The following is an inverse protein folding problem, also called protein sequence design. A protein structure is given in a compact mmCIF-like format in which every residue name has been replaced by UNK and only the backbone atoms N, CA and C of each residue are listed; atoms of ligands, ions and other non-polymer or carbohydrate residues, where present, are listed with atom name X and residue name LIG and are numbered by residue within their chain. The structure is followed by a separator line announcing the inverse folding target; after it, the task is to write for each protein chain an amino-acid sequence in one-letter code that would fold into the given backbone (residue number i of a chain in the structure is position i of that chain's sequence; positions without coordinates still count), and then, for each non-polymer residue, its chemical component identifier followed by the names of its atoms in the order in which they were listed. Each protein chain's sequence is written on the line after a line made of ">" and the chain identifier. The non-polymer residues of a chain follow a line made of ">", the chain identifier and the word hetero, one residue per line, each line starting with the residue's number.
data_IF_069406074062
#
_entry.id   IF_069406074062
#
_cell.length_a   1.000
_cell.length_b   1.000
_cell.length_c   1.000
_cell.angle_alpha   90.00
_cell.angle_beta   90.00
_cell.angle_gamma   90.00
#
_symmetry.space_group_name_H-M   'P 1'
#
loop_
_entity.id
_entity.type
_entity.pdbx_description
1 polymer ?
#
# COMPACT_ATOMS: atom_id res chain seq x y z
N UNK A 1 0.72 0.65 14.07
CA UNK A 1 1.17 -0.69 13.04
C UNK A 1 1.28 -0.78 11.79
N UNK A 2 1.95 -1.13 11.64
CA UNK A 2 2.60 -0.91 9.75
C UNK A 2 2.60 0.79 9.63
N UNK A 3 3.51 0.78 9.46
CA UNK A 3 4.11 2.39 9.00
C UNK A 3 4.17 2.45 7.57
N UNK A 4 5.43 0.99 7.01
CA UNK A 4 5.67 0.83 5.59
C UNK A 4 5.82 -0.66 5.71
N UNK A 5 5.60 -1.26 4.17
CA UNK A 5 6.18 -2.26 4.32
C UNK A 5 6.87 -2.24 2.96
N UNK A 6 8.45 -3.09 2.88
CA UNK A 6 9.36 -3.42 2.20
C UNK A 6 9.18 -4.54 1.66
N UNK A 7 8.97 -5.02 0.36
CA UNK A 7 8.87 -6.02 -0.58
C UNK A 7 9.00 -6.35 -1.80
N UNK A 8 9.07 -7.32 -2.31
CA UNK A 8 8.50 -7.67 -3.76
C UNK A 8 7.32 -7.48 -4.73
N UNK A 9 7.36 -6.97 -5.20
CA UNK A 9 5.48 -6.72 -6.10
C UNK A 9 5.56 -8.41 -6.64
N UNK A 10 4.53 -9.09 -6.22
CA UNK A 10 3.77 -9.97 -7.04
C UNK A 10 2.87 -10.12 -7.87
N UNK A 11 2.16 -8.75 -7.39
CA UNK A 11 1.20 -8.84 -8.62
C UNK A 11 0.11 -7.48 -8.31
N UNK A 12 -0.10 -6.63 -9.73
CA UNK A 12 -0.21 -5.10 -9.67
C UNK A 12 -2.01 -5.27 -10.51
N UNK A 13 -2.71 -4.51 -9.76
CA UNK A 13 -3.61 -3.84 -9.85
C UNK A 13 -4.06 -2.05 -10.37
N UNK A 14 -4.92 -1.61 -10.87
CA UNK A 14 -5.09 -0.28 -10.69
C UNK A 14 -5.39 -0.04 -9.66
N UNK A 15 -6.40 -0.95 -8.65
CA UNK A 15 -6.69 -0.22 -7.14
C UNK A 15 -6.13 -1.42 -6.33
N UNK A 16 -5.46 -2.34 -6.46
CA UNK A 16 -4.65 -3.19 -5.50
C UNK A 16 -3.55 -3.67 -6.46
N UNK A 17 -2.46 -3.67 -4.82
CA UNK A 17 -1.32 -4.99 -5.09
C UNK A 17 -0.85 -5.39 -4.17
N UNK A 18 -0.16 -6.71 -4.39
CA UNK A 18 0.01 -7.95 -3.39
C UNK A 18 1.45 -7.71 -3.59
N UNK A 19 2.27 -7.21 -2.02
CA UNK A 19 3.33 -7.27 -1.44
C UNK A 19 3.86 -8.53 -0.85
N UNK A 20 4.75 -8.85 -1.41
CA UNK A 20 5.80 -10.36 -0.78
C UNK A 20 7.00 -9.34 0.03
N UNK A 21 6.26 -9.27 1.59
CA UNK A 21 7.02 -8.90 2.35
C UNK A 21 8.68 -9.99 2.51
N UNK A 22 10.20 -8.90 2.20
CA UNK A 22 11.10 -9.71 1.91
C UNK A 22 11.48 -10.25 3.38
N UNK A 23 12.32 -11.18 3.26
CA UNK A 23 12.42 -12.48 4.27
C UNK A 23 11.60 -13.17 5.46
N UNK A 24 10.13 -12.88 4.75
CA UNK A 24 9.25 -13.42 5.78
C UNK A 24 8.03 -14.52 4.83
N UNK A 25 8.19 -14.23 3.84
CA UNK A 25 7.04 -15.37 2.73
C UNK A 25 5.40 -14.70 2.88
N UNK A 26 5.35 -13.22 4.09
CA UNK A 26 3.61 -12.96 3.72
C UNK A 26 3.30 -12.22 2.65
N UNK A 27 2.59 -12.49 1.69
CA UNK A 27 2.16 -11.48 1.18
C UNK A 27 0.66 -10.71 1.32
N UNK A 28 1.19 -9.55 1.61
CA UNK A 28 -0.17 -8.38 1.82
C UNK A 28 -0.75 -7.78 0.84
N UNK A 29 -1.93 -7.73 0.79
CA UNK A 29 -2.81 -7.15 -0.28
C UNK A 29 -3.27 -5.77 0.26
N UNK A 30 -2.91 -4.98 -0.70
CA UNK A 30 -2.65 -3.51 -0.11
C UNK A 30 -3.56 -2.50 -1.11
N UNK A 31 -4.62 -1.57 -1.13
CA UNK A 31 -5.23 -0.51 -2.17
C UNK A 31 -4.37 0.08 -2.12
N UNK A 32 -4.08 0.53 -3.54
CA UNK A 32 -3.33 1.67 -4.05
C UNK A 32 -4.35 2.98 -4.12
N UNK A 33 -3.16 3.97 -4.03
CA UNK A 33 -3.64 5.16 -4.53
C UNK A 33 -3.22 5.14 -6.01
N UNK A 34 -3.78 6.31 -7.16
CA UNK A 34 -3.16 6.43 -8.51
C UNK A 34 -2.24 6.32 -8.51
N UNK A 35 -1.05 7.26 -7.50
CA UNK A 35 0.23 7.94 -7.61
C UNK A 35 0.60 6.50 -7.36
N UNK A 36 0.18 5.79 -6.07
CA UNK A 36 1.25 4.74 -5.70
C UNK A 36 0.95 3.27 -6.68
N UNK A 37 -0.25 3.56 -7.57
CA UNK A 37 -0.22 2.28 -8.48
C UNK A 37 1.03 2.59 -9.69
N UNK A 38 0.90 4.27 -10.17
CA UNK A 38 2.11 4.54 -10.95
C UNK A 38 3.58 4.46 -10.47
N UNK A 39 3.72 4.56 -9.64
CA UNK A 39 5.41 4.31 -8.52
C UNK A 39 5.24 2.76 -8.85
N UNK A 40 4.30 1.90 -8.45
CA UNK A 40 4.31 0.74 -8.59
C UNK A 40 4.87 0.17 -9.87
N UNK A 41 3.64 0.51 -10.77
CA UNK A 41 4.18 0.09 -12.08
C UNK A 41 5.18 0.25 -13.38
N UNK A 42 5.94 1.61 -12.46
CA UNK A 42 7.15 1.68 -13.50
C UNK A 42 8.34 0.97 -12.55
N UNK A 43 8.13 0.22 -11.30
CA UNK A 43 8.70 -0.83 -11.22
C UNK A 43 8.54 -2.39 -11.42
N UNK A 44 7.52 -2.55 -11.95
CA UNK A 44 7.02 -3.39 -12.25
C UNK A 44 6.81 -4.83 -11.70
N UNK A 45 6.68 -6.23 -12.00
CA UNK A 45 6.20 -7.31 -11.24
C UNK A 45 7.70 -7.82 -11.38
N UNK A 46 8.01 -8.89 -9.81
CA UNK A 46 9.07 -9.11 -9.37
C UNK A 46 10.15 -7.68 -9.09
N UNK A 47 9.60 -6.50 -9.50
CA UNK A 47 10.49 -5.28 -8.48
C UNK A 47 10.50 -5.41 -6.97
N UNK A 48 11.80 -4.75 -6.32
CA UNK A 48 11.50 -4.43 -4.95
C UNK A 48 11.48 -2.85 -5.04
N UNK A 49 10.13 -2.97 -3.85
CA UNK A 49 9.59 -1.25 -3.70
C UNK A 49 9.02 -1.27 -2.22
N UNK A 50 9.34 -0.24 -1.73
CA UNK A 50 8.77 0.24 -0.22
C UNK A 50 7.51 0.87 -0.36
N UNK A 51 6.36 1.09 0.39
CA UNK A 51 5.53 1.35 0.33
C UNK A 51 4.90 1.76 1.68
N UNK A 52 4.35 3.36 1.74
CA UNK A 52 4.00 4.00 2.85
C UNK A 52 2.22 3.18 3.49
N UNK A 53 2.21 2.23 4.47
CA UNK A 53 0.79 2.07 4.84
C UNK A 53 -0.20 2.78 5.76
N UNK A 54 -1.09 2.58 6.02
CA UNK A 54 -2.56 3.05 6.58
C UNK A 54 -2.88 2.04 6.99
N UNK A 55 -3.42 1.50 8.08
CA UNK A 55 -3.88 0.58 8.40
C UNK A 55 -5.40 0.73 8.97
N UNK A 56 -6.35 0.78 7.97
CA UNK A 56 -7.74 0.95 8.64
C UNK A 56 -8.23 -0.09 9.40
N UNK A 57 -8.60 -0.55 10.38
CA UNK A 57 -9.01 -1.40 11.47
C UNK A 57 -10.48 -0.41 11.22
N UNK A 58 -11.97 -1.59 11.12
CA UNK A 58 -13.16 -2.08 11.62
C UNK A 58 -13.33 -2.80 12.40
N UNK A 59 -14.82 -3.54 13.32
CA UNK A 59 -15.45 -4.29 13.90
C UNK A 59 -15.09 -5.38 12.95
N UNK A 60 -15.59 -5.65 11.58
CA UNK A 60 -15.40 -6.51 10.76
C UNK A 60 -14.81 -6.60 9.73
N UNK A 61 -13.49 -5.67 9.39
CA UNK A 61 -12.54 -6.00 8.48
C UNK A 61 -11.04 -4.87 8.78
N UNK A 62 -9.75 -5.67 8.22
CA UNK A 62 -8.74 -5.10 8.55
C UNK A 62 -8.14 -4.77 6.61
N UNK A 63 -7.80 -3.40 6.73
CA UNK A 63 -7.69 -3.12 4.99
C UNK A 63 -6.37 -1.94 5.51
N UNK A 64 -5.46 -2.02 4.06
CA UNK A 64 -4.21 -1.87 4.44
C UNK A 64 -4.28 -0.78 3.13
N UNK A 65 -4.19 0.62 2.84
CA UNK A 65 -3.87 1.59 1.83
C UNK A 65 -1.97 2.15 1.79
N UNK A 66 -1.75 1.31 0.92
CA UNK A 66 -0.47 2.14 0.55
C UNK A 66 -0.61 3.21 -0.31
N UNK A 67 0.36 4.35 0.02
CA UNK A 67 0.67 5.62 -0.42
C UNK A 67 2.37 5.62 -1.20
N UNK A 68 2.61 6.49 -2.14
CA UNK A 68 4.08 6.68 -2.67
C UNK A 68 4.26 7.57 -2.00
N UNK A 69 3.68 8.76 -1.59
CA UNK A 69 4.41 10.01 -0.83
C UNK A 69 3.95 9.38 0.70
N UNK A 70 4.25 10.47 1.72
CA UNK A 70 4.11 10.93 3.24
C UNK A 70 2.84 11.69 2.79
N UNK A 71 2.98 13.13 1.86
CA UNK A 71 1.81 14.17 1.61
C UNK A 71 0.34 13.56 1.11
N UNK A 72 0.40 12.26 0.22
CA UNK A 72 -0.65 11.79 0.00
C UNK A 72 -1.18 10.85 1.29
N UNK A 73 -0.59 10.12 1.88
CA UNK A 73 -1.55 9.55 3.03
C UNK A 73 -1.86 10.54 4.09
N UNK A 74 -1.19 11.59 4.43
CA UNK A 74 -1.47 12.96 5.28
C UNK A 74 -2.95 13.75 4.94
N UNK A 75 -3.02 13.30 3.29
CA UNK A 75 -4.19 14.06 2.35
C UNK A 75 -5.31 13.17 2.66
N UNK A 76 -4.89 11.73 2.40
CA UNK A 76 -6.49 10.41 2.70
C UNK A 76 -6.42 10.79 4.24
N UNK A 77 -5.73 10.97 5.11
CA UNK A 77 -6.23 10.85 6.53
C UNK A 77 -7.25 12.16 6.74
N UNK A 78 -6.67 13.27 6.38
CA UNK A 78 -7.70 13.94 6.34
C UNK A 78 -8.78 14.33 5.59
N UNK A 79 -8.87 13.45 4.80
CA UNK A 79 -9.96 13.16 3.92
C UNK A 79 -10.99 12.20 4.48
N UNK A 80 -10.47 11.18 5.03
CA UNK A 80 -11.18 10.13 6.30
C UNK A 80 -12.36 11.08 7.28
N UNK A 81 -11.51 11.92 7.74
CA UNK A 81 -12.22 12.93 9.12
C UNK A 81 -12.95 13.57 8.97
N UNK A 82 -13.43 13.90 7.71
CA UNK A 82 -14.18 15.19 7.10
C UNK A 82 -15.40 14.31 7.14
N UNK A 83 -16.51 14.58 7.95
CA UNK A 83 -17.67 14.00 8.02
C UNK A 83 -19.29 14.95 7.47
#
# INVERSE_FOLDING_TARGET
>A
MYAKIKGILSDITSSNVTLMASGTGIGFDLLLSPLAYSLASQVGEGGECEMKIYHHRTEVSELLFAFGSAEEKVLFLTLLKVS
#
